data_IF_801923058477
#
_entry.id   IF_801923058477
#
_cell.length_a   1.000
_cell.length_b   1.000
_cell.length_c   1.000
_cell.angle_alpha   90.00
_cell.angle_beta   90.00
_cell.angle_gamma   90.00
#
_symmetry.space_group_name_H-M   'P 1'
#
loop_
_entity.id
_entity.type
_entity.pdbx_description
1 polymer ?
#
# COMPACT_ATOMS: atom_id res chain seq x y z
N UNK A 1 -9.82 -21.82 22.06
CA UNK A 1 -11.02 -20.58 20.99
C UNK A 1 -12.02 -21.45 20.58
N UNK A 2 -13.07 -22.05 21.17
CA UNK A 2 -13.71 -23.02 20.44
C UNK A 2 -14.49 -21.93 19.66
N UNK A 3 -14.41 -21.80 18.50
CA UNK A 3 -15.72 -21.69 17.77
C UNK A 3 -16.65 -22.54 17.46
N UNK A 4 -18.00 -22.41 17.98
CA UNK A 4 -19.42 -22.37 18.53
C UNK A 4 -19.63 -22.80 17.02
N UNK A 5 -20.35 -24.26 16.83
CA UNK A 5 -20.95 -24.55 15.69
C UNK A 5 -22.03 -23.39 14.85
N UNK A 6 -22.62 -22.72 16.16
CA UNK A 6 -23.35 -22.01 15.67
C UNK A 6 -23.11 -20.56 15.16
N UNK A 7 -21.77 -20.27 15.53
CA UNK A 7 -21.13 -18.61 14.95
C UNK A 7 -20.84 -18.85 13.69
N UNK A 8 -20.72 -19.99 13.02
CA UNK A 8 -20.14 -20.25 11.61
C UNK A 8 -21.36 -20.54 10.90
N UNK A 9 -22.44 -20.63 11.43
CA UNK A 9 -23.63 -21.22 10.31
C UNK A 9 -24.39 -19.73 10.54
N UNK A 10 -24.43 -18.75 11.81
CA UNK A 10 -24.94 -17.41 11.24
C UNK A 10 -23.65 -16.49 10.29
N UNK A 11 -22.70 -16.98 9.92
CA UNK A 11 -21.84 -16.14 8.90
C UNK A 11 -22.29 -16.58 7.95
N UNK A 12 -22.45 -17.76 7.86
CA UNK A 12 -22.75 -18.37 6.43
C UNK A 12 -23.91 -18.04 5.50
N UNK A 13 -25.32 -18.04 6.62
CA UNK A 13 -26.72 -17.13 6.27
C UNK A 13 -26.20 -15.61 6.11
N UNK A 14 -25.76 -15.14 6.64
CA UNK A 14 -25.38 -13.63 6.46
C UNK A 14 -24.51 -13.45 5.11
N UNK A 15 -23.41 -14.21 4.75
CA UNK A 15 -22.52 -13.94 3.18
C UNK A 15 -23.79 -14.57 2.23
N UNK A 16 -24.55 -15.43 2.48
CA UNK A 16 -25.76 -15.74 1.48
C UNK A 16 -27.18 -14.81 1.07
N UNK A 17 -27.49 -14.19 1.99
CA UNK A 17 -27.75 -13.29 2.18
C UNK A 17 -27.50 -11.22 1.85
N UNK A 18 -26.20 -11.32 1.87
CA UNK A 18 -25.32 -10.29 1.49
C UNK A 18 -24.81 -10.41 0.02
N UNK A 19 -24.83 -11.53 -0.85
CA UNK A 19 -24.59 -12.12 -2.09
C UNK A 19 -25.89 -11.90 -3.15
N UNK A 20 -27.04 -12.18 -2.08
CA UNK A 20 -28.33 -11.94 -2.85
C UNK A 20 -29.13 -10.58 -3.06
N UNK A 21 -28.21 -9.91 -2.23
CA UNK A 21 -28.66 -8.35 -1.92
C UNK A 21 -27.59 -7.22 -3.01
N UNK A 22 -26.67 -8.10 -2.55
CA UNK A 22 -25.72 -7.45 -4.08
C UNK A 22 -25.86 -7.71 -5.59
N UNK A 23 -26.58 -8.81 -5.47
CA UNK A 23 -27.16 -9.49 -6.82
C UNK A 23 -28.37 -8.86 -7.44
N UNK A 24 -29.14 -8.03 -6.59
CA UNK A 24 -30.14 -7.13 -6.99
C UNK A 24 -29.76 -6.32 -7.91
N UNK A 25 -30.70 -6.27 -9.22
CA UNK A 25 -30.35 -5.32 -10.16
C UNK A 25 -30.16 -4.01 -9.76
N UNK A 26 -30.76 -3.48 -8.82
CA UNK A 26 -30.58 -1.92 -8.37
C UNK A 26 -29.48 -1.55 -7.73
N UNK A 27 -28.21 -2.79 -7.46
CA UNK A 27 -27.13 -2.95 -6.86
C UNK A 27 -25.82 -2.98 -8.06
N UNK A 28 -26.14 -3.89 -8.50
CA UNK A 28 -25.50 -4.76 -9.44
C UNK A 28 -24.38 -3.61 -10.37
N UNK A 29 -25.23 -2.36 -10.70
CA UNK A 29 -24.30 -1.44 -11.77
C UNK A 29 -23.81 -0.93 -10.78
N UNK A 30 -24.19 -0.08 -9.86
CA UNK A 30 -22.95 0.13 -8.87
C UNK A 30 -21.78 -0.60 -8.26
N UNK A 31 -22.23 -1.73 -7.74
CA UNK A 31 -21.31 -2.36 -7.11
C UNK A 31 -20.07 -2.94 -8.43
N UNK A 32 -20.73 -3.29 -9.62
CA UNK A 32 -19.54 -3.59 -10.53
C UNK A 32 -18.82 -2.66 -11.18
N UNK A 33 -19.02 -1.20 -10.94
CA UNK A 33 -18.62 -0.32 -11.40
C UNK A 33 -17.54 -0.01 -10.26
N UNK A 34 -18.20 0.06 -9.37
CA UNK A 34 -17.02 0.44 -8.01
C UNK A 34 -16.06 -0.63 -7.99
N UNK A 35 -16.56 -1.56 -7.94
CA UNK A 35 -15.22 -3.06 -7.98
C UNK A 35 -14.57 -2.80 -9.83
N UNK A 36 -14.64 -2.35 -10.47
CA UNK A 36 -13.52 -2.12 -11.66
C UNK A 36 -13.34 -0.83 -11.54
N UNK A 37 -13.40 0.26 -11.10
CA UNK A 37 -12.68 1.47 -10.18
C UNK A 37 -11.62 0.92 -9.32
N UNK A 38 -12.24 0.38 -8.39
CA UNK A 38 -10.67 -0.30 -6.96
C UNK A 38 -10.22 -0.94 -7.78
N UNK A 39 -10.35 -1.85 -8.83
CA UNK A 39 -9.55 -2.83 -9.67
C UNK A 39 -9.12 -2.48 -10.34
N UNK A 40 -9.07 -1.53 -10.94
CA UNK A 40 -7.86 -0.83 -11.71
C UNK A 40 -7.09 0.27 -10.96
N UNK A 41 -7.50 0.81 -9.67
CA UNK A 41 -6.59 1.41 -8.91
C UNK A 41 -5.42 0.47 -8.30
N UNK A 42 -6.35 -0.79 -7.69
CA UNK A 42 -5.17 -2.13 -7.61
C UNK A 42 -4.43 -2.50 -8.17
N UNK A 43 -4.56 -2.33 -9.27
CA UNK A 43 -3.57 -2.43 -10.52
C UNK A 43 -2.11 -1.65 -10.39
N UNK A 44 -2.78 -0.42 -10.19
CA UNK A 44 -1.77 0.89 -10.50
C UNK A 44 -0.74 1.15 -8.96
N UNK A 45 -1.28 0.22 -7.96
CA UNK A 45 -0.80 0.87 -6.70
C UNK A 45 -0.10 -0.49 -6.62
N UNK A 46 -0.61 -1.61 -6.96
CA UNK A 46 0.27 -2.42 -6.74
C UNK A 46 1.80 -3.01 -7.84
N UNK A 47 1.48 -2.01 -9.10
CA UNK A 47 2.87 -1.56 -10.44
C UNK A 47 3.93 -0.69 -9.22
N UNK A 48 2.97 0.74 -8.92
CA UNK A 48 3.91 1.40 -8.41
C UNK A 48 4.70 1.16 -7.20
N UNK A 49 4.21 0.34 -6.08
CA UNK A 49 4.60 -0.17 -5.05
C UNK A 49 5.94 -1.00 -5.01
N UNK A 50 5.45 -2.17 -6.23
CA UNK A 50 6.34 -3.10 -6.70
C UNK A 50 7.74 -2.19 -7.38
N UNK A 51 7.78 -1.29 -8.08
CA UNK A 51 8.37 -0.18 -8.72
C UNK A 51 9.42 0.53 -7.64
N UNK A 52 8.48 0.47 -6.43
CA UNK A 52 9.23 1.60 -5.38
C UNK A 52 10.27 0.52 -4.49
N UNK A 53 9.51 -0.97 -4.39
CA UNK A 53 10.62 -1.59 -3.97
C UNK A 53 11.40 -2.13 -4.60
N UNK A 54 11.10 -2.48 -5.82
CA UNK A 54 12.43 -3.16 -6.66
C UNK A 54 13.14 -2.33 -7.60
N UNK A 55 14.13 -1.52 -6.56
CA UNK A 55 14.76 -0.38 -7.29
C UNK A 55 16.31 -0.61 -7.68
N UNK A 56 17.23 0.12 -8.48
CA UNK A 56 18.65 0.11 -7.90
C UNK A 56 19.13 -1.11 -8.40
N UNK A 57 19.85 -2.39 -7.73
CA UNK A 57 20.64 -3.02 -7.57
C UNK A 57 19.52 -4.37 -8.34
N UNK A 58 17.83 -4.16 -7.79
CA UNK A 58 16.97 -4.74 -7.90
C UNK A 58 16.21 -4.29 -9.10
N UNK A 59 16.61 -3.55 -9.99
CA UNK A 59 15.59 -3.24 -11.08
C UNK A 59 15.10 -4.51 -12.10
N UNK A 60 16.41 -5.20 -12.17
CA UNK A 60 16.24 -6.46 -13.54
C UNK A 60 15.22 -7.29 -12.51
N UNK A 61 14.86 -7.36 -11.23
CA UNK A 61 13.53 -8.24 -11.38
C UNK A 61 12.41 -7.68 -10.88
N UNK A 62 12.12 -6.04 -10.91
CA UNK A 62 11.05 -5.03 -11.42
C UNK A 62 9.41 -6.32 -11.82
N UNK A 63 9.82 -7.11 -12.93
CA UNK A 63 8.56 -8.11 -13.62
C UNK A 63 8.16 -8.98 -12.47
N UNK A 64 9.00 -9.54 -11.45
CA UNK A 64 9.06 -10.49 -10.43
C UNK A 64 8.25 -9.72 -9.22
N UNK A 65 8.35 -8.63 -8.89
CA UNK A 65 7.86 -7.76 -7.75
C UNK A 65 6.73 -7.43 -8.20
N UNK A 66 6.26 -7.33 -9.41
CA UNK A 66 5.22 -6.67 -9.91
C UNK A 66 3.97 -7.95 -9.86
N UNK A 67 4.74 -9.08 -10.06
CA UNK A 67 4.00 -10.46 -10.11
C UNK A 67 3.56 -10.97 -8.84
N UNK A 68 4.68 -10.68 -7.87
CA UNK A 68 4.45 -10.88 -6.61
C UNK A 68 3.23 -9.81 -5.86
N UNK A 69 3.27 -8.45 -6.12
CA UNK A 69 2.53 -7.43 -5.70
C UNK A 69 1.07 -7.84 -6.07
N UNK A 70 0.83 -7.78 -7.10
CA UNK A 70 -0.34 -7.94 -7.95
C UNK A 70 -0.64 -9.61 -7.22
N UNK A 71 -0.05 -10.71 -7.52
CA UNK A 71 -0.44 -12.42 -6.58
C UNK A 71 -1.24 -11.82 -5.82
N UNK A 72 -0.65 -11.09 -4.48
CA UNK A 72 -0.95 -10.70 -3.07
C UNK A 72 -2.36 -10.12 -3.08
N UNK A 73 -2.49 -8.98 -3.90
CA UNK A 73 -3.81 -7.96 -4.19
C UNK A 73 -4.83 -9.44 -4.18
N UNK A 74 -4.61 -9.58 -5.49
CA UNK A 74 -5.78 -10.51 -5.68
C UNK A 74 -5.86 -11.21 -4.43
N UNK A 75 -5.16 -12.60 -3.75
CA UNK A 75 -5.23 -13.50 -3.11
C UNK A 75 -5.68 -12.96 -1.57
N UNK A 76 -5.54 -11.39 -1.20
CA UNK A 76 -5.88 -10.77 -0.11
C UNK A 76 -7.30 -10.08 -0.22
N UNK A 77 -7.48 -9.54 -1.54
CA UNK A 77 -8.92 -9.25 -2.00
C UNK A 77 -10.01 -10.68 -2.23
N UNK A 78 -9.62 -11.74 -2.44
CA UNK A 78 -10.60 -12.30 -2.21
C UNK A 78 -10.49 -13.45 -0.83
N UNK A 79 -9.60 -13.00 -0.28
CA UNK A 79 -10.15 -13.54 1.17
C UNK A 79 -10.69 -12.12 2.03
N UNK A 80 -10.31 -11.57 1.89
CA UNK A 80 -11.19 -10.27 2.94
C UNK A 80 -12.15 -10.11 1.98
N UNK A 81 -12.53 -10.65 0.67
CA UNK A 81 -14.68 -10.44 0.34
C UNK A 81 -14.76 -11.66 1.09
N UNK A 82 -14.47 -12.98 1.15
CA UNK A 82 -15.33 -13.97 1.37
C UNK A 82 -15.12 -14.11 3.02
N UNK A 83 -14.39 -13.68 3.53
CA UNK A 83 -14.17 -13.59 5.01
C UNK A 83 -14.83 -12.44 6.27
N UNK A 84 -14.79 -11.19 5.08
CA UNK A 84 -15.12 -10.00 5.89
C UNK A 84 -16.65 -9.80 6.26
N UNK A 85 -16.99 -9.31 7.35
CA UNK A 85 -18.38 -8.97 8.07
C UNK A 85 -18.67 -7.97 7.40
N UNK A 86 -17.91 -7.03 6.96
CA UNK A 86 -18.76 -5.38 6.86
C UNK A 86 -18.66 -5.20 5.18
N UNK A 87 -19.43 -4.62 5.04
CA UNK A 87 -19.85 -4.25 3.30
C UNK A 87 -18.94 -3.25 3.02
N UNK A 88 -18.14 -3.29 1.28
CA UNK A 88 -17.41 -2.25 0.95
C UNK A 88 -16.40 -2.23 1.46
N UNK A 89 -15.39 -3.65 2.16
CA UNK A 89 -14.12 -3.10 2.36
C UNK A 89 -13.48 -3.92 1.02
N UNK A 90 -12.57 -3.26 0.98
CA UNK A 90 -11.69 -3.28 -0.20
C UNK A 90 -10.07 -3.45 0.49
N UNK A 91 -9.37 -4.05 0.20
CA UNK A 91 -7.76 -4.48 0.49
C UNK A 91 -6.92 -3.68 -0.87
N UNK A 92 -6.14 -2.76 -0.14
CA UNK A 92 -4.82 -1.98 -1.15
C UNK A 92 -3.77 -2.02 -0.32
N UNK A 93 -2.61 -2.08 -1.25
CA UNK A 93 -1.12 -2.23 -1.12
C UNK A 93 -1.17 -0.81 -0.08
N UNK A 94 -0.43 -0.35 0.92
CA UNK A 94 0.16 0.66 1.53
C UNK A 94 1.05 1.39 1.26
N UNK A 95 1.30 3.05 0.69
CA UNK A 95 2.36 3.54 0.49
C UNK A 95 3.20 3.45 1.56
N UNK A 96 3.48 3.93 2.51
CA UNK A 96 3.76 4.03 4.06
C UNK A 96 4.49 2.32 4.25
N UNK A 97 4.20 1.50 4.19
CA UNK A 97 4.42 0.24 4.31
C UNK A 97 5.38 -0.31 3.03
N UNK A 98 5.02 0.04 1.82
CA UNK A 98 6.18 -0.13 0.93
C UNK A 98 7.36 0.45 0.70
N UNK A 99 7.49 1.55 1.12
CA UNK A 99 8.87 2.33 1.49
C UNK A 99 9.36 2.09 2.39
N UNK A 100 9.01 1.38 3.51
CA UNK A 100 9.86 0.50 4.93
C UNK A 100 10.53 -0.53 3.97
N UNK A 101 9.77 -1.72 3.33
CA UNK A 101 10.01 -2.44 2.59
C UNK A 101 11.36 -2.62 1.68
N UNK A 102 10.78 -1.35 0.83
CA UNK A 102 11.89 -0.61 0.26
C UNK A 102 13.34 -0.13 0.79
N UNK A 103 13.14 0.50 1.70
CA UNK A 103 14.53 0.43 2.34
C UNK A 103 14.98 -0.89 2.57
N UNK A 104 14.49 -1.74 3.44
CA UNK A 104 14.60 -3.11 4.48
C UNK A 104 15.22 -3.95 2.58
N UNK A 105 14.95 -4.01 1.70
CA UNK A 105 15.17 -4.54 0.28
C UNK A 105 16.38 -3.69 -0.03
N UNK A 106 16.42 -2.38 -0.37
CA UNK A 106 17.83 -1.77 -0.83
C UNK A 106 19.54 -2.66 0.70
N UNK A 107 18.85 -2.33 2.20
CA UNK A 107 19.72 -2.61 2.86
C UNK A 107 20.50 -4.12 2.51
N UNK A 108 19.14 -5.49 1.94
CA UNK A 108 19.95 -6.22 1.54
C UNK A 108 21.03 -6.54 0.37
N UNK A 109 20.27 -5.65 -0.10
CA UNK A 109 20.71 -5.62 -1.85
C UNK A 109 22.20 -5.11 -1.51
N UNK A 110 22.64 -3.59 -0.34
CA UNK A 110 23.51 -3.33 -0.20
C UNK A 110 24.84 -4.49 0.78
N UNK A 111 24.40 -5.48 1.10
CA UNK A 111 25.12 -6.84 1.44
C UNK A 111 25.48 -8.04 0.59
N UNK A 112 24.88 -8.09 -0.20
CA UNK A 112 25.25 -8.59 -1.81
C UNK A 112 25.16 -8.51 -2.85
N UNK A 113 26.55 -8.81 -3.57
CA UNK A 113 26.74 -7.99 -5.05
C UNK A 113 25.79 -7.98 -6.11
N UNK A 114 25.45 -7.02 -7.04
CA UNK A 114 24.60 -7.20 -7.47
C UNK A 114 24.09 -8.39 -9.02
N UNK A 115 25.24 -9.36 -8.65
CA UNK A 115 25.44 -10.39 -9.90
C UNK A 115 24.78 -11.68 -8.74
N UNK A 116 24.65 -11.89 -7.55
CA UNK A 116 24.62 -12.65 -6.69
C UNK A 116 23.27 -13.73 -6.77
N UNK A 117 23.30 -14.53 -7.16
CA UNK A 117 21.96 -15.59 -7.40
C UNK A 117 21.31 -15.39 -6.17
N UNK A 118 21.58 -15.64 -5.08
CA UNK A 118 21.34 -15.28 -3.77
C UNK A 118 20.73 -14.10 -3.53
N UNK A 119 20.87 -12.22 -4.12
CA UNK A 119 20.21 -11.59 -4.04
C UNK A 119 18.51 -11.54 -4.16
N UNK A 120 17.90 -11.85 -5.22
CA UNK A 120 16.75 -12.36 -5.02
C UNK A 120 15.91 -12.93 -4.29
N UNK A 121 16.29 -14.17 -3.59
CA UNK A 121 15.61 -14.97 -3.25
C UNK A 121 15.52 -14.64 -1.36
N UNK A 122 16.98 -13.91 -1.41
CA UNK A 122 17.04 -13.63 0.21
C UNK A 122 16.07 -12.17 0.83
N UNK A 123 15.61 -11.41 -0.66
CA UNK A 123 14.88 -10.05 -0.55
C UNK A 123 13.19 -10.39 -0.74
N UNK A 124 13.41 -11.39 -1.26
CA UNK A 124 11.67 -12.11 -1.24
C UNK A 124 11.44 -13.18 -0.30
N UNK A 125 12.27 -13.27 0.56
CA UNK A 125 12.49 -14.22 2.06
C UNK A 125 12.18 -12.82 3.02
N UNK A 126 12.69 -12.12 2.94
CA UNK A 126 13.51 -11.06 3.93
C UNK A 126 11.25 -10.61 4.13
N UNK A 127 10.97 -10.11 2.91
CA UNK A 127 9.65 -9.38 2.23
C UNK A 127 8.49 -10.72 2.95
N UNK A 128 8.79 -12.08 2.76
CA UNK A 128 8.14 -12.69 3.35
C UNK A 128 8.03 -13.12 4.66
N UNK A 129 9.29 -13.01 5.41
CA UNK A 129 9.24 -12.75 6.92
C UNK A 129 8.60 -11.42 7.59
N UNK A 130 8.98 -10.40 7.02
CA UNK A 130 8.38 -8.98 7.39
C UNK A 130 6.85 -8.86 6.99
N UNK A 131 6.22 -9.44 6.27
CA UNK A 131 4.94 -9.36 5.77
C UNK A 131 3.79 -10.51 7.05
N UNK A 132 4.67 -11.82 7.06
CA UNK A 132 4.16 -12.74 7.90
C UNK A 132 4.36 -12.71 9.00
N UNK A 133 5.27 -11.85 9.76
CA UNK A 133 5.25 -11.48 11.02
C UNK A 133 4.08 -10.01 11.31
N UNK A 134 4.23 -9.36 10.77
CA UNK A 134 3.64 -8.21 11.08
C UNK A 134 1.42 -9.16 10.87
N UNK A 135 1.24 -9.86 9.81
CA UNK A 135 0.09 -10.73 9.48
C UNK A 135 -0.14 -11.78 11.13
N UNK A 136 0.78 -11.74 11.57
CA UNK A 136 0.80 -12.42 13.15
C UNK A 136 0.98 -11.30 14.44
N UNK A 137 1.21 -10.74 13.99
CA UNK A 137 1.46 -9.38 15.52
C UNK A 137 -0.18 -8.93 15.00
N UNK A 138 -0.96 -8.82 13.75
CA UNK A 138 -1.99 -8.05 13.42
C UNK A 138 -3.36 -9.36 14.28
N UNK A 139 -3.00 -10.72 14.04
CA UNK A 139 -3.69 -11.75 14.26
C UNK A 139 -4.22 -11.44 15.65
N UNK A 140 -3.03 -11.26 16.30
CA UNK A 140 -2.79 -11.53 18.02
C UNK A 140 -3.74 -10.22 18.47
N UNK A 141 -3.76 -9.25 17.80
CA UNK A 141 -4.02 -7.72 18.57
C UNK A 141 -5.50 -8.45 18.00
N UNK A 142 -5.96 -8.66 16.79
CA UNK A 142 -7.43 -8.80 16.74
C UNK A 142 -8.04 -10.18 17.40
N UNK A 143 -7.22 -11.37 17.98
CA UNK A 143 -8.15 -12.23 19.25
C UNK A 143 -7.73 -11.47 20.07
N UNK A 144 -7.14 -10.99 20.39
CA UNK A 144 -7.06 -10.50 21.89
C UNK A 144 -8.02 -9.12 21.74
N UNK A 145 -8.96 -8.63 20.94
CA UNK A 145 -9.66 -7.74 21.30
C UNK A 145 -8.58 -6.29 21.38
N UNK A 146 -7.33 -6.52 21.24
CA UNK A 146 -6.65 -4.96 21.80
C UNK A 146 -6.74 -3.97 20.77
N UNK A 147 -7.44 -3.87 19.86
CA UNK A 147 -7.73 -2.71 18.94
C UNK A 147 -8.57 -1.36 19.47
N UNK A 148 -8.82 -1.28 20.62
CA UNK A 148 -9.28 -0.27 21.64
C UNK A 148 -8.08 0.57 21.82
N UNK A 149 -6.50 0.03 22.17
CA UNK A 149 -5.60 0.44 22.19
C UNK A 149 -5.12 1.78 21.26
N UNK A 150 -5.93 1.76 20.18
CA UNK A 150 -5.77 2.67 18.94
C UNK A 150 -5.86 4.13 19.15
N UNK A 151 -6.88 4.32 20.71
CA UNK A 151 -7.35 5.74 20.96
C UNK A 151 -6.37 6.08 22.09
N UNK A 152 -5.12 5.42 22.66
CA UNK A 152 -4.71 5.71 23.29
C UNK A 152 -3.22 6.45 22.58
N UNK A 153 -2.96 6.22 21.45
CA UNK A 153 -1.81 7.04 20.41
C UNK A 153 -2.17 8.61 20.50
N UNK A 154 -0.70 9.24 21.18
CA UNK A 154 -1.24 10.84 20.90
C UNK A 154 -1.21 11.19 19.53
N UNK A 155 -1.96 12.30 19.01
CA UNK A 155 -1.42 13.03 17.79
C UNK A 155 -0.19 13.52 17.30
N UNK A 156 0.17 13.31 18.34
CA UNK A 156 1.77 14.37 17.44
C UNK A 156 2.49 12.93 17.28
N UNK A 157 2.64 11.12 17.48
CA UNK A 157 3.09 10.56 16.88
C UNK A 157 2.34 10.30 15.52
N UNK A 158 1.23 10.06 15.33
CA UNK A 158 0.83 9.75 14.25
C UNK A 158 1.03 10.95 13.25
N UNK A 159 1.20 12.38 13.83
CA UNK A 159 2.10 13.43 13.05
C UNK A 159 3.42 13.50 12.09
N UNK A 160 4.09 12.83 13.35
CA UNK A 160 4.97 12.78 13.28
C UNK A 160 5.52 11.30 12.04
N UNK A 161 4.90 9.85 12.54
CA UNK A 161 4.90 8.95 11.46
C UNK A 161 4.42 9.76 10.03
N UNK A 162 3.71 10.16 9.76
CA UNK A 162 3.21 11.17 8.47
C UNK A 162 3.96 11.56 7.97
N UNK A 163 4.91 12.39 8.68
CA UNK A 163 5.61 13.62 8.10
C UNK A 163 6.69 12.91 7.71
N UNK A 164 6.91 12.08 8.42
CA UNK A 164 8.16 11.22 8.04
C UNK A 164 8.24 10.21 6.92
N UNK A 165 6.95 9.52 6.95
CA UNK A 165 7.06 8.45 5.58
C UNK A 165 7.11 9.43 4.53
N UNK A 166 6.22 10.36 4.81
CA UNK A 166 5.79 11.72 3.46
C UNK A 166 7.24 11.67 2.84
N UNK A 167 8.03 12.31 3.55
CA UNK A 167 9.55 12.28 3.08
C UNK A 167 10.29 11.24 2.53
N UNK A 168 9.50 10.04 3.09
CA UNK A 168 10.35 8.54 2.20
C UNK A 168 10.37 8.25 0.93
N UNK A 169 9.01 8.83 1.24
CA UNK A 169 8.09 9.05 -0.12
C UNK A 169 8.29 9.82 -1.24
N UNK A 170 8.96 10.94 -0.77
CA UNK A 170 9.26 11.87 -1.70
C UNK A 170 10.34 11.66 -2.36
N UNK A 171 11.51 11.03 -1.17
CA UNK A 171 12.68 10.51 -1.78
C UNK A 171 12.55 9.10 -2.60
N UNK A 172 11.71 8.25 -1.97
CA UNK A 172 11.78 6.97 -2.63
C UNK A 172 10.88 7.38 -4.38
N UNK A 173 10.15 8.19 -4.42
CA UNK A 173 9.75 8.75 -5.83
C UNK A 173 10.68 9.29 -6.41
N UNK A 174 11.14 10.40 -5.95
CA UNK A 174 12.94 10.76 -6.78
C UNK A 174 13.92 9.64 -7.33
N UNK A 175 13.92 8.88 -6.89
CA UNK A 175 15.12 7.37 -6.90
C UNK A 175 14.38 6.70 -8.53
N UNK A 176 13.02 6.60 -7.87
CA UNK A 176 12.21 5.59 -9.14
C UNK A 176 12.19 6.68 -10.18
N UNK A 177 12.34 8.19 -10.16
CA UNK A 177 12.33 9.07 -11.33
C UNK A 177 13.67 9.16 -11.85
N UNK A 178 14.97 9.27 -10.95
CA UNK A 178 16.45 9.45 -11.35
C UNK A 178 17.48 8.58 -11.52
N UNK A 179 17.36 7.16 -10.86
CA UNK A 179 17.92 6.52 -10.32
C UNK A 179 19.13 7.05 -9.34
N UNK A 180 18.69 8.04 -8.79
CA UNK A 180 19.91 8.53 -7.86
C UNK A 180 19.15 9.27 -6.62
N UNK A 181 19.86 9.05 -5.60
CA UNK A 181 19.58 9.24 -4.10
C UNK A 181 19.57 11.13 -4.21
N UNK A 182 18.32 11.51 -3.60
CA UNK A 182 17.95 12.64 -3.12
C UNK A 182 19.39 13.71 -1.98
N UNK A 183 19.95 14.01 -2.73
CA UNK A 183 21.32 14.52 -1.71
C UNK A 183 21.33 16.38 -1.99
N UNK A 184 21.80 16.51 -0.48
CA UNK A 184 21.93 18.36 -1.34
C UNK A 184 23.16 18.66 -1.19
N UNK A 185 23.74 17.66 -0.94
CA UNK A 185 25.54 18.22 -1.39
C UNK A 185 25.96 18.26 -3.07
N UNK A 186 25.20 17.32 -3.56
CA UNK A 186 24.96 17.28 -5.20
C UNK A 186 24.10 18.11 -5.96
N UNK A 187 23.01 18.89 -5.27
CA UNK A 187 22.26 19.99 -6.11
C UNK A 187 22.59 19.83 -7.33
N UNK A 188 24.09 20.36 -7.60
CA UNK A 188 24.13 21.76 -8.89
C UNK A 188 24.12 19.71 -9.94
N UNK A 189 24.47 18.76 -9.96
CA UNK A 189 24.04 17.51 -10.71
C UNK A 189 22.77 17.29 -10.80
N UNK A 190 22.06 17.43 -9.77
CA UNK A 190 20.34 17.53 -9.65
C UNK A 190 19.40 18.15 -10.87
N UNK A 191 19.92 19.73 -10.74
CA UNK A 191 19.81 20.82 -11.81
C UNK A 191 20.55 20.19 -12.88
N UNK A 192 21.36 19.67 -13.53
CA UNK A 192 21.62 19.52 -14.81
C UNK A 192 20.50 18.69 -15.89
N UNK A 193 20.11 19.49 -17.01
CA UNK A 193 19.10 19.58 -17.93
C UNK A 193 18.32 18.56 -17.93
N UNK A 194 19.69 17.15 -18.02
CA UNK A 194 19.50 15.51 -18.17
C UNK A 194 17.93 14.90 -16.96
N UNK A 195 18.92 15.64 -16.07
CA UNK A 195 18.22 14.76 -14.92
C UNK A 195 16.72 16.07 -14.04
N UNK A 196 16.79 17.09 -14.43
CA UNK A 196 16.12 17.91 -14.21
C UNK A 196 14.67 17.37 -14.67
N UNK A 197 14.93 17.45 -15.86
CA UNK A 197 13.68 16.96 -17.08
C UNK A 197 13.06 15.56 -16.34
N UNK A 198 13.57 14.87 -15.50
CA UNK A 198 13.00 13.33 -14.80
C UNK A 198 11.90 13.73 -13.70
N UNK A 199 12.90 14.66 -12.88
CA UNK A 199 11.83 14.46 -11.64
C UNK A 199 10.57 16.32 -11.69
N UNK A 200 11.63 17.29 -12.16
CA UNK A 200 10.58 18.77 -12.46
C UNK A 200 9.16 18.36 -12.53
N UNK A 201 8.97 17.82 -13.64
CA UNK A 201 7.12 17.35 -14.38
C UNK A 201 6.96 16.78 -12.82
N UNK A 202 7.44 16.13 -12.11
CA UNK A 202 6.25 15.49 -10.52
C UNK A 202 6.73 16.49 -9.94
N UNK A 203 7.02 17.17 -9.34
CA UNK A 203 7.39 17.63 -8.68
C UNK A 203 6.33 19.10 -9.16
N UNK A 204 6.20 19.26 -9.95
CA UNK A 204 5.32 20.41 -10.25
C UNK A 204 3.94 19.85 -10.30
N UNK A 205 3.46 18.72 -10.49
CA UNK A 205 2.09 17.98 -10.33
C UNK A 205 2.00 17.68 -9.19
N UNK A 206 2.74 17.67 -7.97
CA UNK A 206 3.12 17.15 -6.76
C UNK A 206 2.69 18.83 -6.04
N UNK A 207 3.30 19.63 -6.47
CA UNK A 207 2.82 20.72 -5.97
C UNK A 207 1.72 21.66 -6.16
N UNK A 208 1.37 21.28 -7.75
CA UNK A 208 -0.05 21.69 -8.03
C UNK A 208 -1.02 20.97 -7.52
N UNK A 209 -1.02 19.73 -7.08
CA UNK A 209 -1.83 18.89 -6.63
C UNK A 209 -2.12 19.50 -5.19
N UNK A 210 -1.07 19.67 -4.30
CA UNK A 210 -1.43 20.35 -3.29
C UNK A 210 -1.53 21.77 -3.21
N UNK A 211 -1.34 22.40 -3.98
CA UNK A 211 -2.15 23.86 -4.12
C UNK A 211 -3.48 23.52 -4.54
N UNK A 212 -3.98 23.13 -5.69
CA UNK A 212 -5.57 22.32 -5.19
C UNK A 212 -5.85 21.84 -4.53
N UNK A 213 -5.76 21.30 -3.57
CA UNK A 213 -6.28 20.34 -2.30
C UNK A 213 -6.49 21.36 -1.22
N UNK A 214 -5.10 22.53 -1.07
CA UNK A 214 -5.36 23.46 -0.36
C UNK A 214 -6.50 24.46 -0.63
N UNK A 215 -6.52 25.07 -2.10
CA UNK A 215 -7.22 25.90 -2.46
C UNK A 215 -8.64 25.59 -2.56
N UNK A 216 -8.83 24.45 -2.88
CA UNK A 216 -10.41 24.12 -3.16
C UNK A 216 -10.50 22.62 -1.61
N UNK A 217 -10.49 23.03 -0.64
CA UNK A 217 -11.18 22.19 0.92
C UNK A 217 -12.93 22.70 0.24
N UNK A 218 -13.22 21.80 -0.35
CA UNK A 218 -14.85 21.34 -0.66
C UNK A 218 -15.69 20.81 0.76
N UNK A 219 -16.13 21.67 1.19
CA UNK A 219 -16.73 21.26 2.61
C UNK A 219 -18.22 20.13 2.54
N UNK A 220 -18.07 19.64 0.97
CA UNK A 220 -19.44 18.53 0.69
C UNK A 220 -18.63 17.17 0.89
N UNK A 221 -17.85 16.93 1.38
CA UNK A 221 -17.61 15.72 2.10
C UNK A 221 -17.61 15.36 3.70
N UNK A 222 -17.70 16.13 4.22
CA UNK A 222 -18.13 15.59 5.90
C UNK A 222 -19.78 14.75 5.73
N UNK A 223 -19.25 13.96 6.43
CA UNK A 223 -20.33 13.28 6.83
C UNK A 223 -21.72 14.11 7.68
N UNK A 224 -22.52 14.39 7.58
CA UNK A 224 -23.78 15.33 8.36
C UNK A 224 -23.95 13.81 9.19
N UNK A 225 -22.75 13.77 10.41
CA UNK A 225 -23.29 12.52 10.84
C UNK A 225 -24.81 12.96 12.32
N UNK A 226 -25.83 12.58 11.39
CA UNK A 226 -27.08 12.66 12.32
C UNK A 226 -26.67 11.46 13.59
#
# INVERSE_FOLDING_TARGET
MKISSSDFQIHRLALGNQLRQELQPDRLVPTLTAGLITGVLLVIYAISMAALIFTGPLAEFIPVGIGLSLFTAIVTAVVVALTNSMPGIVTMPQDSLAIILAIMAGAIATQLSAADPALLPTVIMGLAIASGSVGIVCFLIGSFKLGNLIRFIPYPVVGGFLAGTGYLLAQGAFNVMTDQFFDLANLPALLAPAIAVRWLPGCAIGLALVLLLRRYNSVFIRPVVK
#
